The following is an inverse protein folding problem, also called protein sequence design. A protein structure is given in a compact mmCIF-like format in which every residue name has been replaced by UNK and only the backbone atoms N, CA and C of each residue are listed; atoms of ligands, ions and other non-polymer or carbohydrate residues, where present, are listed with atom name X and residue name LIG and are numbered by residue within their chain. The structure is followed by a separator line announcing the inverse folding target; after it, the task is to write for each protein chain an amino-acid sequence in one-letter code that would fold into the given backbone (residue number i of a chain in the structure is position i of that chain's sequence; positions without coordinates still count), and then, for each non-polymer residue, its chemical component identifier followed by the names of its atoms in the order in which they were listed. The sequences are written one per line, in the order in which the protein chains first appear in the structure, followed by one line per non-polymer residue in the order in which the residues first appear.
data_IF_670184002479
#
_entry.id   IF_670184002479
#
_cell.length_a   1.000
_cell.length_b   1.000
_cell.length_c   1.000
_cell.angle_alpha   90.00
_cell.angle_beta   90.00
_cell.angle_gamma   90.00
#
_symmetry.space_group_name_H-M   'P 1'
#
loop_
_entity.id
_entity.type
_entity.pdbx_description
1 polymer ?
#
# COMPACT_ATOMS: atom_id res chain seq x y z
N UNK A 1 -7.86 24.12 10.01
CA UNK A 1 -8.04 22.65 10.97
C UNK A 1 -6.96 22.09 10.89
N UNK A 2 -6.55 20.47 12.21
CA UNK A 2 -5.78 19.90 11.80
C UNK A 2 -6.60 18.33 10.86
N UNK A 3 -6.25 17.70 9.46
CA UNK A 3 -6.59 17.40 8.45
C UNK A 3 -7.31 15.88 9.53
N UNK A 4 -8.25 15.05 9.10
CA UNK A 4 -9.29 14.33 9.83
C UNK A 4 -8.54 12.55 9.45
N UNK A 5 -8.23 11.85 10.03
CA UNK A 5 -7.88 10.50 9.16
C UNK A 5 -8.39 10.07 8.09
N UNK A 6 -10.09 10.28 7.37
CA UNK A 6 -10.29 9.79 6.20
C UNK A 6 -9.99 11.06 4.84
N UNK A 7 -9.70 12.52 5.53
CA UNK A 7 -8.84 13.37 4.59
C UNK A 7 -7.74 12.92 4.34
N UNK A 8 -6.74 12.54 5.33
CA UNK A 8 -5.50 11.71 5.25
C UNK A 8 -5.46 10.92 4.27
N UNK A 9 -6.50 9.57 4.61
CA UNK A 9 -6.36 8.39 3.83
C UNK A 9 -6.48 8.75 2.08
N UNK A 10 -7.96 9.95 2.41
CA UNK A 10 -7.97 10.39 1.07
C UNK A 10 -6.94 10.82 -0.09
N UNK A 11 -6.26 11.58 0.88
CA UNK A 11 -4.90 12.63 -0.13
C UNK A 11 -4.01 10.81 0.09
N UNK A 12 -3.49 10.01 1.00
CA UNK A 12 -2.72 8.82 0.18
C UNK A 12 -2.99 8.11 -0.73
N UNK A 13 -4.26 7.76 -1.07
CA UNK A 13 -4.48 7.38 -2.19
C UNK A 13 -4.71 8.11 -3.69
N UNK A 14 -4.49 8.89 -3.84
CA UNK A 14 -5.01 10.46 -4.73
C UNK A 14 -3.51 9.92 -5.42
N UNK A 15 -3.95 9.18 -7.21
CA UNK A 15 -2.65 9.21 -7.92
C UNK A 15 -1.89 7.99 -7.69
N UNK A 16 -2.10 6.83 -6.82
CA UNK A 16 -1.35 6.23 -6.67
C UNK A 16 -1.26 4.75 -7.18
N UNK A 17 -2.44 4.86 -7.90
CA UNK A 17 -2.22 3.59 -8.88
C UNK A 17 -2.18 3.57 -10.48
N UNK A 18 -1.63 2.79 -11.21
CA UNK A 18 -1.45 2.98 -12.62
C UNK A 18 -1.53 1.03 -13.22
N UNK A 19 -2.53 0.71 -13.81
CA UNK A 19 -2.68 -0.77 -14.42
C UNK A 19 -1.40 -1.18 -15.09
N UNK A 20 -0.93 -0.12 -16.01
CA UNK A 20 -0.26 0.08 -17.14
C UNK A 20 1.20 -0.96 -16.80
N UNK A 21 1.44 -0.68 -14.84
CA UNK A 21 2.97 -1.10 -14.53
C UNK A 21 2.66 -2.79 -13.85
N UNK A 22 3.60 -2.92 -14.19
CA UNK A 22 3.48 -4.79 -13.76
C UNK A 22 3.52 -4.87 -12.68
N UNK A 23 2.89 -5.92 -12.19
CA UNK A 23 3.09 -6.16 -10.83
C UNK A 23 3.98 -5.92 -9.35
N UNK A 24 5.09 -6.49 -9.89
CA UNK A 24 6.53 -6.25 -9.43
C UNK A 24 6.60 -4.98 -9.03
N UNK A 25 6.43 -4.12 -9.42
CA UNK A 25 6.71 -2.40 -9.33
C UNK A 25 5.51 -2.33 -8.68
N UNK A 26 4.37 -2.69 -8.30
CA UNK A 26 3.38 -2.21 -6.76
C UNK A 26 3.70 -3.06 -6.03
N UNK A 27 4.11 -4.49 -5.65
CA UNK A 27 5.11 -5.09 -4.92
C UNK A 27 5.83 -3.91 -4.20
N UNK A 28 6.82 -3.90 -5.05
CA UNK A 28 7.97 -2.43 -4.66
C UNK A 28 7.51 -1.54 -4.08
N UNK A 29 6.88 -0.84 -4.29
CA UNK A 29 6.03 0.63 -4.14
C UNK A 29 5.39 0.14 -3.10
N UNK A 30 4.09 -1.35 -2.43
CA UNK A 30 4.08 -1.29 -1.31
C UNK A 30 5.13 -0.91 -0.03
N UNK A 31 5.63 -2.47 -0.46
CA UNK A 31 7.06 -2.21 0.65
C UNK A 31 7.60 -1.34 0.73
N UNK A 32 7.98 -0.05 -0.08
CA UNK A 32 8.72 1.32 0.22
C UNK A 32 8.08 1.77 0.92
N UNK A 33 6.49 1.84 0.92
CA UNK A 33 5.36 3.07 1.54
C UNK A 33 5.52 2.39 2.79
N UNK A 34 5.25 0.94 3.06
CA UNK A 34 6.10 0.26 4.68
C UNK A 34 7.19 0.62 5.14
N UNK A 35 8.14 0.35 4.55
CA UNK A 35 9.16 1.20 5.08
C UNK A 35 9.44 2.69 5.69
N UNK A 36 9.06 3.80 4.80
CA UNK A 36 8.73 5.16 4.57
C UNK A 36 7.80 5.29 6.18
N UNK A 37 6.94 4.32 6.15
CA UNK A 37 6.19 4.04 7.40
C UNK A 37 7.29 3.76 8.08
N UNK A 38 7.70 2.97 8.55
CA UNK A 38 8.21 2.31 9.61
C UNK A 38 9.37 3.32 9.93
N UNK A 39 9.91 4.31 9.14
CA UNK A 39 10.97 5.10 9.49
C UNK A 39 10.38 6.65 9.87
N UNK A 40 9.10 6.98 9.45
CA UNK A 40 8.56 8.38 10.55
C UNK A 40 8.14 7.85 11.42
N UNK A 41 7.25 6.22 11.83
CA UNK A 41 7.54 6.11 12.84
C UNK A 41 8.49 6.92 14.27
N UNK A 42 9.67 6.00 13.77
CA UNK A 42 10.88 6.56 14.02
C UNK A 42 11.17 7.98 14.62
N UNK A 43 10.88 8.79 13.46
CA UNK A 43 10.53 10.24 13.37
C UNK A 43 9.80 10.76 15.01
N UNK A 44 8.51 9.96 14.70
CA UNK A 44 7.30 10.82 15.76
C UNK A 44 6.49 11.39 14.83
N UNK A 45 6.79 11.40 13.32
CA UNK A 45 5.69 11.43 12.44
C UNK A 45 4.48 10.73 12.43
N UNK A 46 3.78 10.60 12.86
CA UNK A 46 2.59 9.55 12.94
C UNK A 46 1.90 9.97 11.58
N UNK A 47 1.37 11.14 11.41
CA UNK A 47 0.60 11.52 10.60
C UNK A 47 1.22 10.79 8.82
N UNK A 48 2.38 11.32 8.57
CA UNK A 48 3.15 10.58 7.92
C UNK A 48 3.27 9.03 7.41
N UNK A 49 3.48 8.80 8.92
CA UNK A 49 3.81 7.87 9.17
C UNK A 49 2.11 6.36 8.63
N UNK A 50 1.24 7.20 8.80
CA UNK A 50 -0.10 6.78 8.71
C UNK A 50 -0.51 6.77 7.34
N UNK A 51 -0.03 7.99 7.09
CA UNK A 51 -0.21 7.75 4.73
C UNK A 51 0.87 6.96 4.10
N UNK A 52 1.48 6.76 4.84
CA UNK A 52 2.27 5.89 3.94
C UNK A 52 1.92 4.14 4.44
N UNK A 53 1.79 3.59 5.64
CA UNK A 53 0.59 2.47 5.42
C UNK A 53 -0.38 2.75 4.97
N UNK A 54 -1.29 3.87 4.79
CA UNK A 54 -2.25 3.39 4.60
C UNK A 54 -2.03 3.22 2.64
N UNK A 55 -0.93 3.81 1.86
CA UNK A 55 -1.06 3.49 0.49
C UNK A 55 -0.22 2.24 0.49
N UNK A 56 0.30 1.71 1.63
CA UNK A 56 1.27 0.40 1.61
C UNK A 56 -0.42 -0.71 1.47
N UNK A 57 -1.09 -0.23 2.27
CA UNK A 57 -2.75 -1.42 2.67
C UNK A 57 -3.59 -1.14 1.29
N UNK A 58 -3.80 -0.40 0.71
CA UNK A 58 -4.82 0.56 -0.25
C UNK A 58 -3.77 -0.83 -1.52
N UNK A 59 -2.73 -0.34 -2.00
CA UNK A 59 -1.99 -1.20 -3.04
C UNK A 59 -2.14 -2.63 -2.35
N UNK A 60 -1.71 -3.18 -1.72
CA UNK A 60 -1.63 -4.84 -1.39
C UNK A 60 -3.11 -5.16 -1.03
N UNK A 61 -4.32 -4.62 -0.96
CA UNK A 61 -5.32 -5.02 -0.42
C UNK A 61 -6.16 -4.76 -1.41
N UNK A 62 -6.28 -3.62 -1.86
CA UNK A 62 -7.71 -3.37 -2.62
C UNK A 62 -6.88 -3.62 -4.42
N UNK A 63 -6.20 -2.80 -4.83
CA UNK A 63 -5.66 -2.82 -6.00
C UNK A 63 -4.46 -3.73 -6.43
N UNK A 64 -3.89 -5.00 -5.64
CA UNK A 64 -3.42 -5.76 -6.47
C UNK A 64 -4.00 -6.88 -6.76
N UNK A 65 -5.04 -7.23 -6.17
CA UNK A 65 -6.09 -8.29 -6.26
C UNK A 65 -6.62 -8.07 -7.68
N UNK A 66 -7.04 -7.06 -7.96
CA UNK A 66 -7.29 -6.52 -9.45
C UNK A 66 -6.49 -6.87 -10.55
N UNK A 67 -5.29 -6.76 -10.55
CA UNK A 67 -4.19 -6.57 -11.46
C UNK A 67 -4.39 -8.12 -12.48
N UNK A 68 -4.30 -7.62 -13.34
CA UNK A 68 -4.47 -9.03 -14.51
C UNK A 68 -3.07 -9.71 -14.04
N UNK A 69 -2.42 -9.66 -13.61
CA UNK A 69 -0.44 -10.66 -13.20
C UNK A 69 -1.15 -10.92 -11.91
N UNK A 70 -1.91 -10.76 -11.22
CA UNK A 70 -2.16 -10.94 -10.00
C UNK A 70 -2.14 -12.76 -9.70
N UNK A 71 -2.90 -13.25 -10.56
CA UNK A 71 -3.32 -14.79 -10.66
C UNK A 71 -2.31 -15.60 -11.30
N UNK A 72 -1.44 -15.02 -12.33
CA UNK A 72 -0.71 -15.59 -13.15
C UNK A 72 0.51 -15.72 -12.47
N UNK A 73 0.76 -14.41 -11.89
CA UNK A 73 2.58 -14.47 -11.54
C UNK A 73 2.48 -14.82 -10.12
N UNK A 74 1.58 -14.99 -8.89
CA UNK A 74 1.62 -15.51 -7.60
C UNK A 74 0.89 -16.87 -8.01
N UNK A 75 1.73 -17.40 -7.15
CA UNK A 75 0.92 -18.82 -6.24
C UNK A 75 0.42 -18.50 -5.54
N UNK A 76 -0.73 -19.72 -4.94
CA UNK A 76 -1.87 -19.47 -4.36
C UNK A 76 -1.05 -19.11 -2.52
N UNK A 77 -0.18 -19.88 -1.93
CA UNK A 77 0.27 -19.54 -1.17
C UNK A 77 0.89 -17.65 -1.12
N UNK A 78 1.08 -17.00 -1.78
CA UNK A 78 1.78 -15.93 -2.10
C UNK A 78 0.82 -15.01 -1.93
N UNK A 79 -0.50 -15.39 -2.65
CA UNK A 79 -1.72 -14.68 -2.50
C UNK A 79 -2.15 -14.62 -1.01
N UNK A 80 -1.95 -15.64 -0.39
CA UNK A 80 -2.80 -16.17 1.16
C UNK A 80 -1.90 -14.82 2.12
N UNK A 81 -0.64 -15.53 1.70
CA UNK A 81 -0.01 -14.58 2.20
C UNK A 81 -0.25 -12.53 2.51
N UNK A 82 -0.34 -12.40 1.11
CA UNK A 82 -1.02 -10.84 1.40
C UNK A 82 -2.29 -10.79 1.95
N UNK A 83 -3.12 -11.64 1.73
CA UNK A 83 -4.83 -11.39 2.79
C UNK A 83 -4.06 -11.64 4.14
N UNK A 84 -3.19 -12.24 4.40
CA UNK A 84 -2.92 -12.83 6.07
C UNK A 84 -2.50 -11.29 6.62
N UNK A 85 -2.15 -10.33 6.30
CA UNK A 85 -2.30 -8.86 6.70
C UNK A 85 -3.45 -8.41 7.33
N UNK A 86 -3.75 -9.07 9.00
CA UNK A 86 -4.70 -9.05 9.74
C UNK A 86 -4.10 -8.85 11.02
#
# INVERSE_FOLDING_TARGET
RPATIGELATAASADLWDPSKGLKHWLRTAEKARRTGDSLVQLRDYEGAFMEYAKAATIVLEKLPTHREYQTLLNADQRSNLGMVS
#
